data_IF_747147983811
#
_entry.id   IF_747147983811
#
_cell.length_a   1.000
_cell.length_b   1.000
_cell.length_c   1.000
_cell.angle_alpha   90.00
_cell.angle_beta   90.00
_cell.angle_gamma   90.00
#
_symmetry.space_group_name_H-M   'P 1'
#
loop_
_entity.id
_entity.type
_entity.pdbx_description
1 polymer ?
#
# COMPACT_ATOMS: atom_id res chain seq x y z
N UNK A 1 3.03 30.61 -20.96
CA UNK A 1 2.80 29.24 -21.64
C UNK A 1 4.28 28.33 -21.90
N UNK A 2 5.53 29.06 -21.89
CA UNK A 2 6.65 28.35 -21.81
C UNK A 2 7.39 28.07 -20.59
N UNK A 3 6.71 28.66 -19.07
CA UNK A 3 7.06 29.01 -17.90
C UNK A 3 6.75 27.61 -16.81
N UNK A 4 5.07 27.01 -17.23
CA UNK A 4 4.48 25.88 -16.70
C UNK A 4 5.50 24.69 -17.26
N UNK A 5 5.85 24.52 -18.56
CA UNK A 5 6.47 22.90 -18.93
C UNK A 5 7.79 23.31 -18.24
N UNK A 6 8.32 24.08 -18.06
CA UNK A 6 9.59 23.89 -17.09
C UNK A 6 9.82 23.75 -15.76
N UNK A 7 8.73 23.40 -15.02
CA UNK A 7 8.42 23.27 -13.54
C UNK A 7 8.02 21.38 -14.10
N UNK A 8 7.14 21.05 -15.20
CA UNK A 8 6.91 20.12 -15.02
C UNK A 8 8.08 18.73 -15.08
N UNK A 9 8.92 19.47 -15.83
CA UNK A 9 10.42 18.86 -16.44
C UNK A 9 11.24 18.58 -14.96
N UNK A 10 10.95 19.65 -14.28
CA UNK A 10 11.94 19.80 -12.65
C UNK A 10 11.54 18.50 -11.72
N UNK A 11 10.18 18.39 -11.49
CA UNK A 11 9.97 17.42 -10.50
C UNK A 11 10.65 16.24 -10.52
N UNK A 12 10.03 15.38 -11.87
CA UNK A 12 10.95 14.22 -11.78
C UNK A 12 11.48 14.21 -11.96
N UNK A 13 12.63 15.22 -12.66
CA UNK A 13 14.53 15.28 -12.36
C UNK A 13 14.42 15.34 -11.07
N UNK A 14 13.56 16.17 -10.26
CA UNK A 14 14.58 16.27 -8.85
C UNK A 14 14.05 14.90 -7.93
N UNK A 15 13.01 14.51 -8.34
CA UNK A 15 13.18 13.01 -7.81
C UNK A 15 14.28 11.78 -8.18
N UNK A 16 14.63 12.04 -9.59
CA UNK A 16 15.78 10.82 -9.84
C UNK A 16 16.76 11.63 -9.83
N UNK A 17 17.65 12.80 -9.17
CA UNK A 17 18.32 13.34 -8.88
C UNK A 17 19.04 13.23 -7.20
N UNK A 18 18.02 13.09 -6.24
CA UNK A 18 18.01 12.83 -4.78
C UNK A 18 19.11 12.01 -4.39
N UNK A 19 19.26 11.28 -5.54
CA UNK A 19 19.70 9.32 -5.66
C UNK A 19 21.39 9.50 -5.05
N UNK A 20 22.31 10.80 -4.97
CA UNK A 20 23.93 11.36 -4.66
C UNK A 20 23.82 12.65 -3.83
N UNK A 21 24.08 11.87 -2.45
CA UNK A 21 24.44 13.38 -1.58
C UNK A 21 24.29 12.51 0.27
N UNK A 22 25.20 11.21 0.14
CA UNK A 22 25.66 11.02 1.55
C UNK A 22 26.73 11.99 2.28
N UNK A 23 26.18 13.23 2.88
CA UNK A 23 26.90 13.82 3.72
C UNK A 23 25.75 15.02 4.09
N UNK A 24 25.75 14.46 5.41
CA UNK A 24 25.30 15.24 7.03
C UNK A 24 24.70 16.45 5.98
N UNK A 25 23.49 16.74 5.51
CA UNK A 25 22.91 17.68 5.33
C UNK A 25 21.65 17.56 6.20
N UNK A 26 21.08 18.90 7.08
CA UNK A 26 19.98 19.28 7.33
C UNK A 26 18.38 18.20 7.05
N UNK A 27 17.49 17.20 7.99
CA UNK A 27 16.48 16.64 7.46
C UNK A 27 15.92 17.64 6.19
N UNK A 28 15.38 17.25 4.72
CA UNK A 28 15.39 17.64 3.98
C UNK A 28 13.66 17.68 3.84
N UNK A 29 12.80 18.44 4.07
CA UNK A 29 11.65 18.99 4.01
C UNK A 29 11.26 18.46 2.98
N UNK A 30 9.77 17.41 3.45
CA UNK A 30 9.10 16.35 2.58
C UNK A 30 8.49 17.65 1.27
N UNK A 31 8.03 17.23 -0.32
CA UNK A 31 7.38 17.73 -0.94
C UNK A 31 5.97 17.51 -0.90
N UNK A 32 5.17 18.22 -0.42
CA UNK A 32 3.81 18.22 -0.44
C UNK A 32 3.20 18.47 -1.85
N UNK A 33 2.38 17.58 -2.45
CA UNK A 33 2.04 17.48 -3.78
C UNK A 33 0.43 17.27 -3.97
N UNK A 34 -0.81 17.43 -4.74
CA UNK A 34 -1.72 17.04 -4.66
C UNK A 34 -1.59 16.03 -6.02
N UNK A 35 -2.20 15.05 -5.61
CA UNK A 35 -2.13 13.44 -6.61
C UNK A 35 -2.34 13.99 -8.13
N UNK A 36 -3.07 15.42 -8.48
CA UNK A 36 -3.69 15.68 -9.74
C UNK A 36 -2.14 16.43 -10.24
N UNK A 37 -1.38 17.20 -9.67
CA UNK A 37 -0.38 17.39 -9.94
C UNK A 37 0.79 16.05 -10.31
N UNK A 38 0.91 15.15 -9.42
CA UNK A 38 1.72 14.03 -9.51
C UNK A 38 1.73 12.95 -10.88
N UNK A 39 0.05 12.77 -10.55
CA UNK A 39 -0.78 11.45 -11.16
C UNK A 39 -1.35 12.09 -12.70
N UNK A 40 -1.57 11.06 -13.80
CA UNK A 40 -2.54 11.01 -14.44
C UNK A 40 -3.34 10.61 -14.17
N UNK A 41 -4.58 10.70 -14.02
CA UNK A 41 -5.82 9.51 -14.03
C UNK A 41 -6.27 9.34 -15.13
N UNK A 42 -6.20 8.07 -15.49
CA UNK A 42 -6.26 6.82 -17.00
C UNK A 42 -7.23 6.71 -16.88
N UNK A 43 -8.28 6.14 -15.83
CA UNK A 43 -8.93 5.35 -15.54
C UNK A 43 -9.81 5.35 -14.90
N UNK A 44 -11.35 5.48 -14.19
CA UNK A 44 -12.30 4.94 -13.03
C UNK A 44 -12.71 4.05 -13.41
N UNK A 45 -12.46 2.80 -12.53
CA UNK A 45 -12.46 1.22 -12.13
C UNK A 45 -13.34 0.81 -11.76
N UNK A 46 -14.47 0.13 -12.07
CA UNK A 46 -15.65 -0.72 -10.80
C UNK A 46 -14.58 -1.37 -9.71
N UNK A 47 -15.47 -0.88 -8.08
CA UNK A 47 -14.42 -1.44 -7.17
C UNK A 47 -15.60 -2.24 -6.30
N UNK A 48 -15.54 -3.49 -5.72
CA UNK A 48 -16.39 -3.47 -4.82
C UNK A 48 -16.93 -3.27 -3.41
N UNK A 49 -17.91 -2.21 -3.03
CA UNK A 49 -18.15 -1.67 -1.96
C UNK A 49 -18.78 -2.24 -0.63
N UNK A 50 -18.58 -3.87 -0.71
CA UNK A 50 -18.51 -4.26 0.31
C UNK A 50 -17.10 -4.83 0.92
N UNK A 51 -16.23 -4.44 -0.10
CA UNK A 51 -14.13 -4.75 0.62
C UNK A 51 -14.37 -3.46 1.26
N UNK A 52 -13.23 -4.05 2.52
CA UNK A 52 -12.87 -3.37 3.38
C UNK A 52 -11.69 -3.54 3.05
N UNK A 53 -11.18 -2.81 2.24
CA UNK A 53 -9.87 -2.58 1.46
C UNK A 53 -8.54 -2.91 2.67
N UNK A 54 -7.50 -3.88 2.70
CA UNK A 54 -6.78 -4.02 4.02
C UNK A 54 -5.51 -4.41 3.36
N UNK A 55 -5.35 -4.81 2.23
CA UNK A 55 -4.02 -4.81 1.09
C UNK A 55 -4.72 -5.12 -0.26
N UNK A 56 -3.59 -4.00 -1.13
CA UNK A 56 -3.88 -4.04 -2.81
C UNK A 56 -2.53 -4.08 -3.23
N UNK A 57 -2.38 -5.62 -4.26
CA UNK A 57 -1.16 -5.73 -4.83
C UNK A 57 -1.33 -6.17 -6.18
N UNK A 58 -0.19 -6.23 -7.15
CA UNK A 58 -0.38 -7.15 -8.66
C UNK A 58 0.65 -7.92 -8.25
N UNK A 59 0.50 -9.55 -8.66
CA UNK A 59 1.27 -10.24 -8.92
C UNK A 59 1.10 -11.18 -10.04
N UNK A 60 2.66 -11.63 -10.94
CA UNK A 60 2.38 -12.23 -12.32
C UNK A 60 1.26 -11.52 -12.91
N UNK A 61 0.80 -10.11 -13.26
CA UNK A 61 -0.25 -9.56 -13.85
C UNK A 61 -1.83 -9.69 -13.43
N UNK A 62 -1.84 -9.96 -12.12
CA UNK A 62 -2.94 -10.32 -11.63
C UNK A 62 -3.21 -9.92 -9.93
N UNK A 63 -4.47 -8.73 -10.21
CA UNK A 63 -4.69 -8.29 -8.85
C UNK A 63 -5.08 -8.75 -7.74
N UNK A 64 -4.84 -9.17 -6.49
CA UNK A 64 -4.67 -9.61 -5.01
C UNK A 64 -5.52 -8.56 -4.55
N UNK A 65 -6.65 -8.72 -3.67
CA UNK A 65 -6.92 -7.95 -2.40
C UNK A 65 -7.51 -8.75 -1.17
N UNK A 66 -6.77 -8.13 -0.29
CA UNK A 66 -7.32 -8.92 1.30
C UNK A 66 -8.20 -7.74 1.58
N UNK A 67 -9.48 -8.32 2.58
CA UNK A 67 -9.78 -7.37 3.03
C UNK A 67 -10.43 -7.83 4.55
N UNK A 68 -10.83 -6.88 5.20
CA UNK A 68 -10.97 -6.90 6.54
C UNK A 68 -12.90 -6.92 6.80
N UNK A 69 -13.06 -7.25 8.16
CA UNK A 69 -14.01 -7.11 8.95
C UNK A 69 -14.49 -8.75 9.68
N UNK A 70 -14.50 -8.70 10.69
CA UNK A 70 -15.28 -9.99 11.46
C UNK A 70 -16.25 -10.24 10.69
N UNK A 71 -15.99 -12.20 10.45
CA UNK A 71 -16.86 -12.29 9.72
C UNK A 71 -17.47 -12.50 8.44
N UNK A 72 -16.42 -11.34 7.75
CA UNK A 72 -16.47 -10.75 6.35
C UNK A 72 -15.44 -11.34 5.35
N UNK A 73 -14.21 -11.23 6.29
CA UNK A 73 -12.40 -10.96 6.15
C UNK A 73 -12.23 -12.50 4.82
N UNK A 74 -11.53 -11.48 4.03
CA UNK A 74 -11.53 -12.62 2.57
C UNK A 74 -10.15 -12.05 1.94
N UNK A 75 -9.65 -13.21 1.13
CA UNK A 75 -8.63 -12.55 -0.14
C UNK A 75 -9.59 -13.11 -1.15
N UNK A 76 -8.96 -11.91 -2.16
CA UNK A 76 -10.04 -12.42 -3.34
C UNK A 76 -8.20 -12.30 -4.56
N UNK A 77 -8.66 -12.90 -5.60
CA UNK A 77 -7.45 -12.95 -6.68
C UNK A 77 -7.87 -12.37 -7.92
N UNK A 78 -6.94 -12.11 -9.02
CA UNK A 78 -7.47 -12.12 -9.86
C UNK A 78 -8.59 -11.30 -10.31
N UNK A 79 -8.72 -10.02 -9.41
CA UNK A 79 -10.26 -9.20 -9.62
C UNK A 79 -9.97 -8.51 -10.98
N UNK A 80 -10.94 -9.02 -11.45
CA UNK A 80 -10.91 -8.19 -13.29
C UNK A 80 -11.65 -6.62 -12.83
N UNK A 81 -10.48 -5.90 -12.92
CA UNK A 81 -10.43 -4.21 -12.50
C UNK A 81 -11.48 -4.01 -13.66
N UNK A 82 -12.18 -3.73 -14.70
CA UNK A 82 -13.08 -3.49 -15.55
C UNK A 82 -14.74 -4.29 -15.23
N UNK A 83 -14.43 -5.33 -14.12
CA UNK A 83 -15.88 -5.71 -14.02
C UNK A 83 -16.24 -5.87 -12.23
N UNK A 84 -14.80 -5.80 -11.29
CA UNK A 84 -14.54 -6.10 -10.03
C UNK A 84 -15.06 -7.71 -9.49
N UNK A 85 -15.05 -7.93 -10.50
CA UNK A 85 -15.18 -9.92 -9.68
C UNK A 85 -14.05 -10.32 -10.05
N UNK A 86 -13.64 -10.94 -8.75
CA UNK A 86 -12.66 -12.07 -8.46
C UNK A 86 -12.63 -13.38 -9.36
N UNK A 87 -11.83 -13.72 -10.05
CA UNK A 87 -11.59 -15.21 -10.20
C UNK A 87 -11.79 -16.42 -9.22
N UNK A 88 -11.30 -15.77 -7.78
CA UNK A 88 -11.04 -16.99 -6.88
C UNK A 88 -10.81 -15.57 -5.65
N UNK A 89 -11.66 -16.68 -4.65
CA UNK A 89 -11.66 -15.60 -3.44
C UNK A 89 -11.52 -17.29 -2.55
N UNK A 90 -10.76 -16.96 -1.55
CA UNK A 90 -10.84 -17.60 -0.01
C UNK A 90 -11.55 -16.55 1.59
N UNK A 91 -12.35 -17.36 2.04
CA UNK A 91 -12.94 -16.38 2.97
C UNK A 91 -12.29 -17.00 4.43
N UNK A 92 -12.25 -16.00 5.56
CA UNK A 92 -11.36 -16.41 6.42
C UNK A 92 -12.83 -16.68 7.73
N UNK A 93 -12.33 -17.45 8.64
CA UNK A 93 -13.14 -17.64 9.83
C UNK A 93 -13.41 -16.50 10.64
N UNK A 94 -14.64 -16.97 11.25
CA UNK A 94 -15.64 -15.71 11.59
C UNK A 94 -15.12 -14.35 12.72
N UNK A 95 -14.05 -15.47 13.34
CA UNK A 95 -13.03 -14.59 14.40
C UNK A 95 -11.78 -14.18 13.85
N UNK A 96 -11.61 -14.09 12.52
CA UNK A 96 -10.40 -13.42 11.76
C UNK A 96 -10.90 -12.04 10.93
N UNK A 97 -9.70 -11.04 11.75
CA UNK A 97 -9.98 -9.75 10.44
C UNK A 97 -8.76 -10.01 9.92
N UNK A 98 -8.56 -10.27 8.95
CA UNK A 98 -7.68 -10.23 7.57
C UNK A 98 -7.01 -8.73 7.73
N UNK A 99 -5.45 -8.76 7.22
CA UNK A 99 -4.82 -7.31 6.93
C UNK A 99 -4.42 -7.29 6.12
N UNK A 100 -3.12 -6.30 5.72
CA UNK A 100 -2.10 -6.45 4.31
C UNK A 100 -1.76 -7.61 3.93
N UNK A 101 -1.35 -8.02 2.69
CA UNK A 101 -1.19 -9.04 2.04
C UNK A 101 -0.42 -8.33 0.74
N UNK A 102 0.83 -9.42 0.59
CA UNK A 102 2.01 -9.63 -0.45
C UNK A 102 2.47 -10.98 -0.89
N UNK A 103 2.62 -11.48 -2.27
CA UNK A 103 3.44 -12.99 -2.48
C UNK A 103 5.06 -12.26 -2.61
N UNK A 104 5.21 -13.06 -1.46
CA UNK A 104 7.32 -13.27 -1.24
C UNK A 104 7.42 -14.62 -1.52
N UNK A 105 8.65 -14.95 -1.99
CA UNK A 105 9.37 -16.02 -2.67
C UNK A 105 8.44 -16.87 -2.68
N UNK A 106 7.19 -17.05 -3.91
CA UNK A 106 6.21 -17.68 -4.22
C UNK A 106 4.84 -17.73 -2.93
N UNK A 107 4.89 -17.77 -2.47
CA UNK A 107 4.12 -17.46 -1.33
C UNK A 107 3.19 -16.21 -1.01
N UNK A 108 1.96 -16.37 -0.66
CA UNK A 108 1.29 -15.58 -0.12
C UNK A 108 0.73 -15.17 1.00
N UNK A 109 1.52 -13.93 1.17
CA UNK A 109 1.48 -13.90 3.20
C UNK A 109 -0.11 -13.01 3.30
N UNK A 110 -0.71 -12.71 4.29
CA UNK A 110 -1.57 -12.15 4.88
C UNK A 110 -1.95 -11.72 6.13
N UNK A 111 -1.72 -10.86 6.58
CA UNK A 111 -1.72 -10.55 8.38
C UNK A 111 -2.94 -10.59 8.76
N UNK A 112 -3.14 -11.12 10.15
CA UNK A 112 -4.53 -10.60 10.54
C UNK A 112 -3.96 -9.46 11.87
N UNK A 113 -5.28 -8.87 12.32
CA UNK A 113 -5.25 -7.91 13.56
C UNK A 113 -4.28 -7.90 14.12
N UNK A 114 -5.26 -8.98 14.98
CA UNK A 114 -5.12 -9.07 16.85
C UNK A 114 -4.84 -10.46 17.09
N UNK A 115 -5.29 -11.03 15.95
CA UNK A 115 -5.43 -12.84 16.18
C UNK A 115 -3.77 -13.67 16.10
N UNK A 116 -2.44 -12.11 16.34
CA UNK A 116 -1.22 -12.53 16.79
C UNK A 116 -0.88 -13.91 15.18
N UNK A 117 -1.06 -13.66 14.27
CA UNK A 117 -1.15 -15.20 13.13
C UNK A 117 -1.12 -14.32 11.79
N UNK A 118 -0.42 -14.85 10.69
CA UNK A 118 -0.08 -14.56 9.39
C UNK A 118 -0.42 -15.90 9.05
N UNK A 119 -1.15 -15.86 7.74
CA UNK A 119 -1.81 -16.83 7.14
C UNK A 119 -1.05 -17.10 5.56
N UNK A 120 -0.31 -18.45 5.22
CA UNK A 120 0.60 -18.33 4.24
C UNK A 120 0.01 -18.93 3.40
N UNK A 121 -0.34 -19.11 2.05
CA UNK A 121 -1.16 -20.06 1.16
C UNK A 121 -0.47 -19.98 0.02
N UNK A 122 -0.77 -20.81 -0.89
CA UNK A 122 -0.39 -21.26 -2.17
C UNK A 122 -0.83 -20.14 -3.28
N UNK A 123 -0.54 -19.08 -4.14
CA UNK A 123 -0.78 -17.43 -4.59
C UNK A 123 -1.87 -18.31 -5.62
N UNK A 124 -1.56 -19.12 -6.50
CA UNK A 124 -2.25 -19.33 -7.68
C UNK A 124 -3.68 -20.21 -7.48
N UNK A 125 -3.47 -21.12 -5.60
CA UNK A 125 -5.23 -21.79 -5.74
C UNK A 125 -5.77 -21.13 -4.78
N UNK A 126 -5.05 -20.33 -3.74
CA UNK A 126 -5.71 -20.00 -2.44
C UNK A 126 -5.36 -20.98 -1.53
N UNK A 127 -5.03 -22.23 -1.55
CA UNK A 127 -4.81 -22.89 -0.60
C UNK A 127 -4.10 -22.40 0.76
N UNK A 128 -4.54 -22.40 1.68
CA UNK A 128 -4.13 -22.31 2.84
C UNK A 128 -2.98 -23.34 2.94
N UNK A 129 -1.70 -23.27 3.12
CA UNK A 129 -0.40 -23.72 3.72
C UNK A 129 -0.24 -23.86 5.36
N UNK A 130 -0.22 -22.93 5.85
CA UNK A 130 0.38 -23.23 6.92
C UNK A 130 -0.06 -21.61 7.64
N UNK A 131 0.25 -21.12 9.02
CA UNK A 131 -0.36 -20.38 9.68
C UNK A 131 1.06 -19.99 10.55
N UNK A 132 1.51 -18.42 10.61
CA UNK A 132 2.73 -18.38 11.64
C UNK A 132 2.41 -17.42 12.54
N UNK A 133 3.10 -17.83 13.81
CA UNK A 133 2.96 -16.74 14.56
C UNK A 133 3.11 -15.28 14.53
N UNK A 134 2.33 -14.12 14.84
CA UNK A 134 2.53 -12.54 14.65
C UNK A 134 2.78 -11.75 15.81
N UNK A 135 3.58 -11.44 16.89
CA UNK A 135 3.78 -11.02 17.87
C UNK A 135 3.67 -9.11 17.88
N UNK A 136 2.61 -8.69 17.16
CA UNK A 136 2.06 -7.81 16.66
C UNK A 136 0.79 -7.26 16.00
N UNK A 137 0.41 -6.38 16.10
CA UNK A 137 -0.57 -6.18 14.91
C UNK A 137 -0.51 -5.79 13.72
N UNK A 138 -1.20 -6.55 12.76
CA UNK A 138 -1.20 -6.43 11.43
C UNK A 138 -1.70 -5.76 10.89
N UNK A 139 -1.34 -4.69 9.84
CA UNK A 139 -1.49 -3.80 9.37
C UNK A 139 -1.20 -3.56 7.91
N UNK A 140 -0.50 -2.97 6.95
CA UNK A 140 0.24 -2.88 5.77
C UNK A 140 1.09 -4.60 5.59
N UNK A 141 1.14 -4.68 4.41
CA UNK A 141 2.45 -5.92 4.18
C UNK A 141 2.42 -5.65 2.72
N UNK A 142 4.09 -5.58 2.36
CA UNK A 142 4.85 -5.39 1.14
C UNK A 142 5.68 -6.32 1.13
N UNK A 143 7.04 -6.18 0.15
CA UNK A 143 8.15 -6.96 -0.20
C UNK A 143 9.19 -5.30 -0.89
N UNK A 144 9.90 -5.67 -0.79
CA UNK A 144 11.05 -5.22 -1.28
C UNK A 144 11.92 -6.14 -2.31
N UNK A 145 11.22 -7.39 -2.08
CA UNK A 145 11.91 -8.26 -3.23
C UNK A 145 13.40 -9.18 -2.50
N UNK A 146 13.18 -8.81 -1.10
CA UNK A 146 14.47 -9.49 -0.41
C UNK A 146 13.91 -9.80 1.00
N UNK A 147 13.29 -8.82 1.35
CA UNK A 147 12.11 -9.25 3.21
C UNK A 147 10.83 -8.39 2.55
N UNK A 148 9.69 -9.27 3.64
CA UNK A 148 8.52 -8.81 3.98
C UNK A 148 9.23 -7.34 4.82
N UNK A 149 7.99 -6.35 4.79
CA UNK A 149 7.86 -5.27 5.16
C UNK A 149 5.95 -4.97 5.71
N UNK A 150 6.19 -4.65 6.64
CA UNK A 150 5.26 -4.55 7.41
C UNK A 150 4.77 -3.05 8.36
N UNK A 151 3.34 -2.77 8.39
CA UNK A 151 3.75 -2.14 9.47
C UNK A 151 2.05 -2.59 10.56
N UNK A 152 2.31 -1.80 11.64
CA UNK A 152 1.77 -2.16 12.83
C UNK A 152 0.84 -1.07 13.59
N UNK A 153 0.32 0.57 12.03
CA UNK A 153 -0.43 1.88 12.96
C UNK A 153 0.60 2.66 13.81
N UNK A 154 1.71 2.02 14.43
CA UNK A 154 3.00 3.16 14.60
C UNK A 154 3.62 3.60 13.56
N UNK A 155 4.39 4.61 14.21
CA UNK A 155 5.45 4.99 12.85
C UNK A 155 6.48 4.33 12.62
N UNK A 156 6.76 2.75 13.29
CA UNK A 156 8.01 1.81 12.82
C UNK A 156 7.25 1.10 11.26
N UNK A 157 8.12 0.70 10.48
CA UNK A 157 7.85 -0.41 9.82
C UNK A 157 9.36 -1.46 9.67
N UNK A 158 8.66 -2.62 9.88
CA UNK A 158 9.05 -3.76 10.63
C UNK A 158 9.78 -4.71 9.14
N UNK A 159 10.73 -4.77 8.80
CA UNK A 159 11.35 -5.70 7.85
C UNK A 159 11.92 -7.38 8.42
N UNK A 160 10.84 -8.55 7.61
CA UNK A 160 11.32 -9.56 8.11
C UNK A 160 11.76 -10.25 7.52
N UNK A 161 12.35 -11.76 7.19
CA UNK A 161 12.29 -12.29 6.57
C UNK A 161 10.95 -13.58 6.31
N UNK A 162 11.09 -14.48 5.67
CA UNK A 162 10.09 -15.61 5.44
C UNK A 162 9.52 -16.20 6.20
N UNK A 163 10.23 -16.35 7.64
CA UNK A 163 9.79 -17.08 8.93
C UNK A 163 9.22 -15.96 10.00
N UNK A 164 9.01 -14.45 9.44
CA UNK A 164 8.67 -13.66 10.14
C UNK A 164 9.58 -13.29 11.35
N UNK A 165 10.63 -13.36 10.92
CA UNK A 165 11.49 -12.92 11.88
C UNK A 165 12.00 -10.83 11.91
N UNK A 166 12.32 -10.87 12.16
CA UNK A 166 12.57 -9.26 12.66
C UNK A 166 14.27 -8.90 12.11
N UNK A 167 14.35 -8.38 10.71
CA UNK A 167 15.41 -7.84 11.11
C UNK A 167 16.46 -6.50 11.32
N UNK A 168 15.23 -5.97 11.03
CA UNK A 168 15.02 -4.56 11.54
C UNK A 168 13.82 -3.84 11.31
N UNK A 169 13.84 -2.60 12.33
CA UNK A 169 12.83 -1.69 12.24
C UNK A 169 13.43 -0.34 11.73
N UNK A 170 12.42 0.23 10.34
CA UNK A 170 12.86 1.78 9.90
C UNK A 170 11.72 2.56 10.84
N UNK A 171 11.99 3.82 11.43
CA UNK A 171 11.40 4.97 11.68
C UNK A 171 10.84 5.40 10.90
N UNK A 172 9.50 5.71 10.51
CA UNK A 172 9.17 7.08 9.50
C UNK A 172 8.97 8.13 9.92
N UNK A 173 9.79 9.26 9.31
CA UNK A 173 9.51 10.50 9.75
C UNK A 173 8.71 11.41 8.59
N UNK A 174 7.99 12.28 8.85
CA UNK A 174 7.83 14.07 7.64
C UNK A 174 8.54 14.92 8.34
N UNK A 175 8.96 15.78 7.44
CA UNK A 175 9.91 17.00 8.01
C UNK A 175 10.96 16.42 9.40
N UNK A 176 11.15 15.47 9.76
CA UNK A 176 11.63 15.27 10.78
C UNK A 176 10.96 14.74 12.31
N UNK A 177 9.71 14.50 12.43
CA UNK A 177 8.50 14.12 13.07
C UNK A 177 7.81 12.69 12.76
N UNK A 178 8.10 11.83 13.47
CA UNK A 178 7.40 10.71 13.41
C UNK A 178 6.10 10.41 12.84
N UNK A 179 5.85 9.72 12.21
CA UNK A 179 4.49 9.97 11.46
C UNK A 179 3.68 8.66 11.94
N UNK A 180 3.28 8.30 12.47
CA UNK A 180 2.10 7.02 13.25
C UNK A 180 1.05 7.16 11.82
N UNK A 181 0.43 5.78 12.08
CA UNK A 181 -1.21 5.23 11.80
C UNK A 181 -0.56 4.94 10.37
N UNK A 182 0.43 4.57 9.67
CA UNK A 182 1.05 3.71 8.69
C UNK A 182 0.47 2.79 8.64
N UNK A 183 -0.52 3.17 7.24
CA UNK A 183 -1.34 1.32 7.00
C UNK A 183 -1.13 0.45 5.62
N UNK A 184 -1.70 0.69 4.31
CA UNK A 184 -1.74 0.10 3.67
C UNK A 184 -0.06 0.18 2.75
N UNK A 185 0.88 -1.08 2.28
CA UNK A 185 2.07 -0.51 1.49
C UNK A 185 2.30 -1.16 0.28
N UNK A 186 2.72 -0.58 -0.21
CA UNK A 186 3.37 -0.59 -1.71
C UNK A 186 4.79 -0.41 -1.80
N UNK A 187 5.67 -1.48 -2.43
CA UNK A 187 6.45 -0.89 -2.50
C UNK A 187 6.90 -0.93 -4.58
N UNK A 188 7.25 0.30 -4.85
CA UNK A 188 7.14 1.32 -6.15
C UNK A 188 8.54 2.02 -6.40
N UNK A 189 9.52 0.89 -7.13
CA UNK A 189 10.72 1.62 -7.84
C UNK A 189 11.59 2.29 -7.18
N UNK A 190 11.82 1.26 -5.93
CA UNK A 190 12.70 1.46 -4.71
C UNK A 190 12.29 2.27 -3.59
N UNK A 191 10.76 2.68 -3.51
CA UNK A 191 10.44 3.34 -2.49
C UNK A 191 9.09 2.77 -1.86
N UNK A 192 8.77 2.96 -0.50
CA UNK A 192 7.71 2.36 0.06
C UNK A 192 6.78 3.57 -0.02
N UNK A 193 6.00 3.21 -0.55
CA UNK A 193 4.48 3.85 -0.54
C UNK A 193 3.65 3.42 0.45
N UNK A 194 2.82 4.29 1.54
CA UNK A 194 2.46 4.17 2.58
C UNK A 194 0.71 4.92 2.57
N UNK A 195 -0.15 4.65 2.33
CA UNK A 195 -1.48 5.02 3.43
C UNK A 195 -1.14 5.59 5.00
N UNK A 196 -1.69 6.80 4.75
CA UNK A 196 -1.63 7.38 6.25
C UNK A 196 -3.46 6.88 6.51
N UNK A 197 -3.43 5.86 8.11
CA UNK A 197 -4.94 6.00 8.50
C UNK A 197 -5.75 7.19 8.35
N UNK A 198 -6.60 7.30 8.27
CA UNK A 198 -8.29 8.50 8.55
C UNK A 198 -7.42 9.72 7.98
N UNK A 199 -6.34 10.06 7.12
CA UNK A 199 -6.40 10.90 6.21
C UNK A 199 -6.34 10.92 4.38
N UNK A 200 -6.08 11.95 3.93
CA UNK A 200 -6.13 11.41 2.77
C UNK A 200 -4.69 10.95 1.72
N UNK A 201 -3.81 11.33 2.53
CA UNK A 201 -2.36 10.96 2.02
C UNK A 201 -1.79 10.10 1.96
N UNK A 202 -0.96 9.62 1.17
CA UNK A 202 0.28 8.74 0.70
C UNK A 202 1.34 9.19 1.61
N UNK A 203 2.33 8.66 1.70
CA UNK A 203 4.11 8.98 1.68
C UNK A 203 4.61 8.27 0.66
N UNK A 204 5.77 8.89 -0.04
CA UNK A 204 6.24 8.34 -0.64
C UNK A 204 8.03 8.30 0.63
N UNK A 205 8.36 7.08 0.79
CA UNK A 205 9.01 6.88 1.98
C UNK A 205 10.50 6.19 1.27
N UNK A 206 11.91 6.78 2.16
CA UNK A 206 13.30 6.27 1.62
C UNK A 206 12.94 5.12 2.82
N UNK A 207 13.54 4.10 1.90
CA UNK A 207 14.00 2.66 2.98
C UNK A 207 14.70 2.44 3.34
N UNK A 208 15.52 3.63 3.25
CA UNK A 208 17.35 3.43 3.46
C UNK A 208 17.27 4.31 4.96
N UNK A 209 16.36 5.41 5.66
CA UNK A 209 16.57 6.54 6.57
C UNK A 209 15.35 6.13 7.06
N UNK A 210 13.89 6.32 6.46
CA UNK A 210 12.49 6.23 7.19
C UNK A 210 12.03 7.76 7.49
N UNK A 211 12.53 8.48 5.72
CA UNK A 211 12.25 9.97 5.89
C UNK A 211 11.22 9.77 4.36
N UNK A 212 10.31 10.07 4.74
CA UNK A 212 9.05 10.57 3.56
C UNK A 212 9.58 11.53 2.66
N UNK A 213 10.01 11.72 1.60
CA UNK A 213 10.41 12.68 0.48
C UNK A 213 9.31 12.98 -0.33
N UNK A 214 8.29 12.46 -0.21
CA UNK A 214 6.87 13.16 -0.74
C UNK A 214 5.28 12.47 -0.05
N UNK A 215 4.98 13.56 0.39
CA UNK A 215 3.64 13.26 0.82
C UNK A 215 2.37 13.83 -0.14
N UNK A 216 1.64 12.66 -0.71
CA UNK A 216 0.73 12.95 -2.23
C UNK A 216 -0.67 13.18 -1.44
N UNK A 217 -1.65 13.71 -1.55
CA UNK A 217 -2.69 14.63 -1.23
C UNK A 217 -3.60 14.21 -2.64
N UNK A 218 -4.25 13.12 -1.78
CA UNK A 218 -5.77 12.73 -2.38
C UNK A 218 -7.19 13.01 -2.28
N UNK A 219 -7.16 14.09 -1.59
CA UNK A 219 -8.26 14.85 -1.27
C UNK A 219 -9.88 15.19 -2.37
N UNK A 220 -10.93 14.62 -2.72
CA UNK A 220 -11.37 15.02 -3.83
C UNK A 220 -10.95 13.82 -4.58
N UNK A 221 -10.49 12.88 -4.51
CA UNK A 221 -10.14 11.68 -5.41
C UNK A 221 -11.73 11.31 -5.63
N UNK A 222 -12.25 10.97 -4.84
CA UNK A 222 -13.44 9.97 -3.88
C UNK A 222 -14.47 11.06 -3.07
N UNK A 223 -15.86 10.94 -3.84
CA UNK A 223 -16.79 11.75 -3.23
C UNK A 223 -17.31 10.56 -1.56
N UNK A 224 -16.95 10.81 -0.52
CA UNK A 224 -17.36 10.64 0.73
C UNK A 224 -18.96 10.42 0.72
N UNK A 225 -19.41 9.28 0.36
CA UNK A 225 -20.79 8.94 0.68
C UNK A 225 -21.02 8.30 1.80
N UNK A 226 -20.58 7.90 2.11
CA UNK A 226 -20.26 6.74 3.19
C UNK A 226 -20.61 7.70 4.63
N UNK A 227 -21.41 7.50 5.06
CA UNK A 227 -21.59 7.73 7.04
C UNK A 227 -20.57 7.36 8.07
N UNK A 228 -19.78 6.30 7.39
CA UNK A 228 -19.07 5.68 8.22
C UNK A 228 -17.12 5.98 7.88
N UNK A 229 -16.86 6.92 9.27
CA UNK A 229 -15.53 7.42 9.34
C UNK A 229 -14.33 6.84 8.75
N UNK A 230 -14.78 5.20 8.84
CA UNK A 230 -13.75 4.38 8.57
C UNK A 230 -13.27 3.96 6.72
N UNK A 231 -14.82 4.30 5.87
CA UNK A 231 -14.53 4.11 4.68
C UNK A 231 -13.47 5.49 4.44
N UNK A 232 -12.27 5.27 4.36
CA UNK A 232 -11.18 5.90 4.32
C UNK A 232 -10.12 5.47 3.03
N UNK A 233 -9.16 6.32 2.59
CA UNK A 233 -8.21 5.95 1.45
C UNK A 233 -7.51 4.78 2.10
N UNK A 234 -7.24 3.70 1.19
CA UNK A 234 -6.50 2.43 1.77
C UNK A 234 -6.71 1.54 0.60
N UNK A 235 -5.55 1.37 0.04
CA UNK A 235 -5.04 0.56 -1.07
C UNK A 235 -3.90 0.74 -1.97
N UNK A 236 -3.08 0.50 -2.41
CA UNK A 236 -2.30 0.86 -3.59
C UNK A 236 -1.67 -0.28 -3.86
N UNK A 237 -1.58 -0.42 -5.74
CA UNK A 237 -1.30 -1.60 -6.43
C UNK A 237 -0.35 -1.14 -7.03
N UNK A 238 0.22 -1.50 -7.66
CA UNK A 238 1.96 -1.34 -8.77
C UNK A 238 1.50 -2.09 -9.48
N UNK A 239 1.36 -1.79 -11.13
CA UNK A 239 2.03 -2.90 -12.16
C UNK A 239 3.14 -2.72 -13.20
N UNK A 240 4.42 -3.19 -12.31
CA UNK A 240 6.01 -2.97 -13.11
C UNK A 240 5.88 -3.18 -14.60
N UNK A 241 4.93 -3.82 -15.16
CA UNK A 241 5.14 -3.97 -16.46
C UNK A 241 4.56 -3.09 -17.60
N UNK A 242 3.52 -2.56 -16.77
CA UNK A 242 2.75 -1.39 -17.23
C UNK A 242 3.02 -0.23 -17.12
N UNK A 243 3.41 0.06 -15.57
CA UNK A 243 3.74 1.43 -14.87
C UNK A 243 2.72 1.90 -14.51
N UNK A 244 1.51 0.97 -14.05
CA UNK A 244 0.20 1.64 -13.93
C UNK A 244 0.02 1.67 -12.07
N UNK A 245 -0.08 2.80 -11.46
CA UNK A 245 -0.81 2.46 -9.64
C UNK A 245 -2.23 2.20 -10.10
N UNK A 246 -2.56 1.82 -8.95
CA UNK A 246 -4.10 1.74 -8.61
C UNK A 246 -4.30 2.23 -7.14
N UNK A 247 -5.37 2.86 -6.83
CA UNK A 247 -5.74 3.68 -5.66
C UNK A 247 -7.09 3.04 -5.52
N UNK A 248 -7.11 2.59 -4.03
CA UNK A 248 -8.96 2.55 -3.64
C UNK A 248 -8.96 2.95 -2.40
N UNK A 249 -9.93 2.61 -1.55
CA UNK A 249 -9.97 2.57 -0.29
C UNK A 249 -11.14 1.61 0.07
N UNK A 250 -11.76 1.74 1.81
CA UNK A 250 -12.37 0.61 2.25
C UNK A 250 -13.70 1.35 1.70
N UNK A 251 -14.25 0.24 1.62
CA UNK A 251 -15.72 0.06 0.74
C UNK A 251 -16.00 0.91 -0.21
N UNK A 252 -15.08 1.84 -1.08
CA UNK A 252 -15.09 2.83 -2.11
C UNK A 252 -15.77 1.56 -3.63
N UNK A 253 -16.36 2.56 -4.27
CA UNK A 253 -17.13 1.68 -5.48
C UNK A 253 -16.23 1.92 -6.69
N UNK A 254 -14.81 2.84 -6.21
CA UNK A 254 -13.90 2.82 -7.34
C UNK A 254 -12.61 2.52 -7.25
N UNK A 255 -12.17 1.84 -8.14
CA UNK A 255 -10.44 2.10 -8.14
C UNK A 255 -9.87 3.00 -9.52
N UNK A 256 -8.97 3.81 -8.85
CA UNK A 256 -8.47 4.57 -9.93
C UNK A 256 -7.44 3.89 -10.79
N UNK A 257 -7.11 3.95 -11.80
CA UNK A 257 -5.63 4.18 -12.19
C UNK A 257 -5.28 4.90 -13.07
N UNK A 258 -4.07 5.17 -12.25
CA UNK A 258 -2.88 5.84 -12.49
C UNK A 258 -1.58 6.01 -12.95
N UNK A 259 -0.94 6.69 -13.86
CA UNK A 259 0.47 6.93 -14.24
C UNK A 259 1.26 7.97 -13.57
N UNK A 260 2.04 8.28 -13.43
CA UNK A 260 3.04 9.55 -13.13
C UNK A 260 3.52 10.02 -14.09
N UNK A 261 3.20 11.45 -13.94
CA UNK A 261 3.44 12.48 -15.19
C UNK A 261 5.65 12.46 -15.41
#
# INVERSE_FOLDING_TARGET
MKIKKAIQISVAFLILTLFFSACTSEPQAAIRISYRDFLNLESTLPHNQNSFTQGLFIHNGKMYESTGLYGESAVYKNINPYRGIPESDYKFESDVFAEGSVVFNGKLYVLSWKENKVFVFDPDTLSLEKELPYNREGWGLTTDGNNLIASDGSANLYYMDENLNDIKALTVTVDGKETANLNELEFIDGRIWANVWLTNEILIINPENGEAVVVIDFSGLHDKNSADSDDVLNGIAYNPETKRIYITGKRWNSLYEFKIK
#
